data_IF_351018782412
#
_entry.id   IF_351018782412
#
_cell.length_a   1.000
_cell.length_b   1.000
_cell.length_c   1.000
_cell.angle_alpha   90.00
_cell.angle_beta   90.00
_cell.angle_gamma   90.00
#
_symmetry.space_group_name_H-M   'P 1'
#
loop_
_entity.id
_entity.type
_entity.pdbx_description
1 polymer ?
#
# COMPACT_ATOMS: atom_id res chain seq x y z
N UNK A 1 86.02 -26.33 -16.79
CA UNK A 1 85.22 -26.02 -17.45
C UNK A 1 83.91 -25.88 -16.67
N UNK A 2 83.11 -24.79 -16.35
CA UNK A 2 82.09 -24.13 -16.23
C UNK A 2 80.88 -24.43 -16.42
N UNK A 3 79.88 -24.34 -16.05
CA UNK A 3 78.98 -23.21 -15.92
C UNK A 3 78.30 -23.09 -14.77
N UNK A 4 78.13 -22.02 -14.26
CA UNK A 4 76.51 -21.00 -14.28
C UNK A 4 76.11 -21.72 -13.06
N UNK A 5 76.32 -20.73 -11.84
CA UNK A 5 74.96 -20.38 -10.81
C UNK A 5 73.99 -19.52 -11.72
N UNK A 6 72.58 -20.35 -11.66
CA UNK A 6 71.52 -19.02 -11.82
C UNK A 6 70.91 -17.97 -10.29
N UNK A 7 71.28 -17.10 -11.00
CA UNK A 7 70.90 -15.73 -10.23
C UNK A 7 69.40 -15.57 -9.52
N UNK A 8 68.76 -16.06 -8.80
CA UNK A 8 67.30 -15.90 -7.87
C UNK A 8 67.22 -14.28 -8.28
N UNK A 9 66.70 -13.81 -8.75
CA UNK A 9 66.38 -11.97 -9.29
C UNK A 9 65.18 -11.93 -7.93
N UNK A 10 65.23 -11.58 -6.36
CA UNK A 10 64.19 -11.02 -5.53
C UNK A 10 63.76 -9.97 -5.86
N UNK A 11 62.18 -10.02 -5.72
CA UNK A 11 60.98 -8.85 -6.34
C UNK A 11 61.65 -7.33 -5.91
N UNK A 12 61.73 -6.09 -6.21
CA UNK A 12 61.96 -4.89 -5.43
C UNK A 12 60.71 -4.71 -4.27
N UNK A 13 61.36 -4.47 -2.96
CA UNK A 13 60.63 -4.30 -2.19
C UNK A 13 59.85 -3.17 -1.86
N UNK A 14 59.42 -2.30 -2.83
CA UNK A 14 58.47 -1.18 -3.17
C UNK A 14 57.69 -1.71 -4.17
N UNK A 15 57.42 -2.91 -4.75
CA UNK A 15 56.10 -3.43 -5.33
C UNK A 15 55.61 -3.70 -3.81
N UNK A 16 56.24 -4.56 -3.05
CA UNK A 16 55.20 -5.15 -2.20
C UNK A 16 54.44 -4.13 -1.20
N UNK A 17 54.79 -3.01 -1.04
CA UNK A 17 54.73 -1.73 0.07
C UNK A 17 53.60 -1.26 -1.11
N UNK A 18 53.53 -0.86 -2.59
CA UNK A 18 52.11 -0.80 -2.79
C UNK A 18 51.45 -1.19 -3.22
N UNK A 19 51.23 -2.56 -3.38
CA UNK A 19 50.12 -3.68 -3.01
C UNK A 19 49.62 -3.77 -2.21
N UNK A 20 50.28 -3.39 -0.34
CA UNK A 20 50.08 -3.88 0.57
C UNK A 20 49.20 -2.05 1.07
N UNK A 21 49.35 -1.05 0.44
CA UNK A 21 48.89 -0.07 0.16
C UNK A 21 47.58 0.77 -0.17
N UNK A 22 47.78 -0.69 -1.82
CA UNK A 22 46.04 -0.65 -2.33
C UNK A 22 45.06 -1.46 -1.45
N UNK A 23 46.00 -2.91 -0.80
CA UNK A 23 44.85 -3.49 0.12
C UNK A 23 44.00 -2.59 1.16
N UNK A 24 45.14 -1.61 1.73
CA UNK A 24 44.67 -1.35 3.05
C UNK A 24 43.44 -0.17 2.75
N UNK A 25 43.78 0.82 1.35
CA UNK A 25 42.75 1.77 0.74
C UNK A 25 41.64 0.97 0.36
N UNK A 26 42.13 -0.40 -0.01
CA UNK A 26 40.31 -0.88 -0.75
C UNK A 26 39.70 -1.39 0.39
N UNK A 27 40.24 -1.85 1.99
CA UNK A 27 39.55 -2.09 2.80
C UNK A 27 38.95 -1.06 3.64
N UNK A 28 39.61 0.15 3.64
CA UNK A 28 38.70 1.28 4.40
C UNK A 28 38.12 2.18 3.47
N UNK A 29 37.96 2.09 1.78
CA UNK A 29 36.80 2.39 1.35
C UNK A 29 35.64 1.43 1.29
N UNK A 30 35.95 0.18 1.49
CA UNK A 30 34.55 -0.79 2.03
C UNK A 30 34.33 -0.69 3.11
N UNK A 31 34.50 -0.87 3.91
CA UNK A 31 34.27 -0.25 5.33
C UNK A 31 33.83 0.56 5.99
N UNK A 32 33.77 1.94 5.07
CA UNK A 32 33.10 3.31 4.61
C UNK A 32 32.03 3.39 3.75
N UNK A 33 31.61 2.43 2.79
CA UNK A 33 30.95 2.33 2.06
C UNK A 33 29.43 1.28 3.01
N UNK A 34 30.11 0.43 4.12
CA UNK A 34 29.33 -0.36 4.71
C UNK A 34 28.54 0.87 5.66
N UNK A 35 29.54 1.37 6.87
CA UNK A 35 29.44 2.37 8.24
C UNK A 35 28.08 3.40 6.64
N UNK A 36 28.13 3.68 5.51
CA UNK A 36 27.26 4.56 4.90
C UNK A 36 25.51 3.90 4.90
N UNK A 37 26.01 2.12 4.06
CA UNK A 37 24.49 1.75 4.20
C UNK A 37 24.14 1.52 5.59
N UNK A 38 24.67 1.15 6.72
CA UNK A 38 24.37 1.18 8.44
C UNK A 38 23.57 2.34 8.71
N UNK A 39 24.48 3.35 8.50
CA UNK A 39 24.11 4.84 8.78
C UNK A 39 22.69 5.30 8.53
N UNK A 40 22.55 4.61 6.76
CA UNK A 40 21.66 5.78 6.17
C UNK A 40 20.12 4.71 6.08
N UNK A 41 20.08 3.47 6.85
CA UNK A 41 18.91 2.60 7.48
C UNK A 41 18.59 2.27 5.90
N UNK A 42 18.28 1.15 5.27
CA UNK A 42 17.27 0.75 4.50
C UNK A 42 15.87 0.87 4.54
N UNK A 43 15.25 1.87 3.98
CA UNK A 43 14.04 1.97 4.29
C UNK A 43 13.33 0.34 3.18
N UNK A 44 13.09 -0.09 4.15
CA UNK A 44 12.08 -1.13 3.53
C UNK A 44 11.14 0.10 2.28
N UNK A 45 11.53 -0.71 1.02
CA UNK A 45 10.06 -0.19 0.30
C UNK A 45 9.31 -0.60 0.18
N UNK A 46 7.92 -0.38 1.04
CA UNK A 46 6.37 -1.13 1.05
C UNK A 46 6.36 -1.16 -0.98
N UNK A 47 6.44 -2.08 -1.36
CA UNK A 47 6.06 -2.56 -2.36
C UNK A 47 4.43 -2.65 -2.94
N UNK A 48 3.55 -1.95 -3.30
CA UNK A 48 1.93 -2.10 -3.19
C UNK A 48 1.68 -3.13 -4.52
N UNK A 49 1.10 -4.08 -3.78
CA UNK A 49 1.11 -5.61 -5.00
C UNK A 49 0.91 -5.32 -6.01
N UNK A 50 0.91 -5.61 -7.28
CA UNK A 50 0.11 -5.25 -8.85
C UNK A 50 -1.38 -5.55 -8.40
N UNK A 51 -1.56 -6.57 -7.86
CA UNK A 51 -3.24 -6.76 -7.59
C UNK A 51 -3.68 -5.76 -6.80
N UNK A 52 -3.28 -4.99 -5.99
CA UNK A 52 -4.01 -4.25 -5.34
C UNK A 52 -3.82 -3.24 -6.06
N UNK A 53 -3.17 -2.94 -7.18
CA UNK A 53 -3.11 -1.20 -8.07
C UNK A 53 -4.20 -1.28 -9.34
N UNK A 54 -4.40 -3.09 -9.65
CA UNK A 54 -5.45 -3.10 -10.38
C UNK A 54 -6.77 -3.02 -9.68
N UNK A 55 -7.16 -4.04 -8.51
CA UNK A 55 -8.03 -3.58 -7.94
C UNK A 55 -8.29 -1.75 -7.42
N UNK A 56 -7.75 -0.94 -7.31
CA UNK A 56 -7.48 0.22 -6.81
C UNK A 56 -8.28 1.09 -8.23
N UNK A 57 -7.50 0.79 -9.13
CA UNK A 57 -7.62 1.69 -10.50
C UNK A 57 -9.08 1.06 -11.16
N UNK A 58 -9.62 -0.21 -10.91
CA UNK A 58 -11.02 -0.53 -11.07
C UNK A 58 -12.44 0.27 -10.16
N UNK A 59 -11.73 0.18 -9.26
CA UNK A 59 -12.62 0.78 -7.90
C UNK A 59 -12.90 2.22 -8.47
N UNK A 60 -11.30 2.96 -9.21
CA UNK A 60 -11.53 4.52 -9.30
C UNK A 60 -12.06 4.95 -10.58
N UNK A 61 -12.23 3.61 -11.41
CA UNK A 61 -13.19 3.74 -12.94
C UNK A 61 -14.80 3.87 -12.30
N UNK A 62 -15.04 2.69 -11.04
CA UNK A 62 -16.39 2.90 -10.66
C UNK A 62 -16.57 4.53 -10.00
N UNK A 63 -15.80 4.79 -9.24
CA UNK A 63 -15.90 5.84 -8.76
C UNK A 63 -16.05 7.16 -9.91
N UNK A 64 -15.63 7.28 -10.46
CA UNK A 64 -15.51 8.23 -11.62
C UNK A 64 -17.02 8.14 -12.25
N UNK A 65 -17.72 7.09 -12.87
CA UNK A 65 -18.90 6.71 -13.41
C UNK A 65 -19.70 7.00 -12.45
N UNK A 66 -20.00 6.63 -10.66
CA UNK A 66 -20.62 7.19 -10.13
C UNK A 66 -20.48 8.82 -9.81
N UNK A 67 -19.91 9.27 -9.78
CA UNK A 67 -19.65 10.93 -9.79
C UNK A 67 -20.03 11.34 -10.66
N UNK A 68 -20.04 11.03 -12.28
CA UNK A 68 -20.44 11.66 -13.41
C UNK A 68 -22.16 11.31 -13.46
N UNK A 69 -22.45 10.09 -12.95
CA UNK A 69 -23.88 9.96 -12.63
C UNK A 69 -24.95 10.62 -11.75
N UNK A 70 -24.27 11.01 -11.08
CA UNK A 70 -24.96 11.98 -9.98
C UNK A 70 -24.23 13.85 -9.74
N UNK A 71 -23.52 13.87 -11.33
CA UNK A 71 -23.32 15.01 -11.47
C UNK A 71 -22.91 16.04 -10.28
N UNK A 72 -21.62 14.75 -9.50
CA UNK A 72 -20.61 15.73 -9.05
C UNK A 72 -20.00 16.11 -9.85
N UNK A 73 -19.14 17.33 -10.28
CA UNK A 73 -18.14 17.99 -10.67
C UNK A 73 -16.93 17.68 -10.21
N UNK A 74 -16.88 18.14 -8.67
CA UNK A 74 -15.47 18.49 -8.55
C UNK A 74 -15.45 18.57 -6.75
N UNK A 75 -14.51 17.98 -6.45
CA UNK A 75 -14.40 17.49 -5.12
C UNK A 75 -14.41 15.87 -4.38
N UNK A 76 -14.41 14.90 -5.02
CA UNK A 76 -15.08 14.43 -4.95
C UNK A 76 -13.77 13.08 -4.36
N UNK A 77 -12.64 13.49 -5.52
CA UNK A 77 -11.25 12.65 -5.54
C UNK A 77 -10.58 13.13 -4.16
N UNK A 78 -10.99 14.37 -3.87
CA UNK A 78 -10.17 14.81 -2.64
C UNK A 78 -11.16 13.88 -1.33
N UNK A 79 -12.11 14.34 -1.63
CA UNK A 79 -12.63 13.42 -0.04
C UNK A 79 -12.56 11.91 -0.17
N UNK A 80 -12.44 11.15 -1.50
CA UNK A 80 -11.85 10.03 -1.42
C UNK A 80 -10.44 9.61 -0.71
N UNK A 81 -9.67 10.44 -1.11
CA UNK A 81 -7.99 10.50 -0.52
C UNK A 81 -8.24 10.87 0.93
N UNK A 82 -9.02 11.65 1.42
CA UNK A 82 -9.24 12.23 2.52
C UNK A 82 -9.87 10.89 3.40
N UNK A 83 -10.96 10.34 3.39
CA UNK A 83 -11.52 9.10 3.78
C UNK A 83 -10.36 8.29 4.20
N UNK A 84 -9.05 8.02 3.48
CA UNK A 84 -8.47 6.93 4.03
C UNK A 84 -7.27 7.50 5.15
N UNK A 85 -7.59 8.53 5.11
CA UNK A 85 -6.03 9.42 6.14
C UNK A 85 -6.95 9.16 7.58
N UNK A 86 -6.54 9.01 8.30
CA UNK A 86 -6.81 8.47 9.98
C UNK A 86 -7.04 10.02 10.52
N UNK A 87 -8.00 10.00 11.45
CA UNK A 87 -8.73 10.72 11.82
C UNK A 87 -8.96 12.15 10.92
N UNK A 88 -10.11 12.00 10.08
CA UNK A 88 -9.92 13.04 8.75
C UNK A 88 -11.26 12.41 8.83
N UNK A 89 -12.53 13.39 9.18
CA UNK A 89 -14.21 13.80 9.56
C UNK A 89 -14.73 14.19 8.85
N UNK A 90 -13.78 15.41 7.94
CA UNK A 90 -14.50 16.00 7.12
C UNK A 90 -14.90 15.87 5.76
N UNK A 91 -15.49 15.19 5.56
CA UNK A 91 -15.74 13.69 4.17
C UNK A 91 -16.94 14.64 3.89
N UNK A 92 -17.42 14.96 2.56
CA UNK A 92 -18.71 15.17 2.13
C UNK A 92 -19.49 14.02 1.97
N UNK A 93 -20.90 14.53 2.37
CA UNK A 93 -22.47 13.98 2.17
C UNK A 93 -22.43 13.32 0.38
N UNK A 94 -21.92 14.12 -0.84
CA UNK A 94 -21.89 13.31 -1.47
C UNK A 94 -20.73 12.17 -1.93
N UNK A 95 -19.89 12.29 -1.29
CA UNK A 95 -19.03 11.11 -1.29
C UNK A 95 -19.48 9.74 -0.88
N UNK A 96 -20.46 10.19 -0.22
CA UNK A 96 -21.14 9.14 0.88
C UNK A 96 -22.19 8.68 -0.56
N UNK A 97 -22.95 9.43 -1.28
CA UNK A 97 -23.86 8.88 -2.33
C UNK A 97 -22.79 8.49 -3.49
N UNK A 98 -21.92 8.69 -3.49
CA UNK A 98 -20.94 8.32 -4.24
C UNK A 98 -20.49 6.79 -4.06
N UNK A 99 -19.95 6.46 -2.92
CA UNK A 99 -19.94 5.45 -2.32
C UNK A 99 -21.10 4.43 -2.13
N UNK A 100 -22.41 4.57 -1.57
CA UNK A 100 -23.61 3.96 -1.82
C UNK A 100 -23.76 3.69 -3.63
N UNK A 101 -23.70 4.48 -4.19
CA UNK A 101 -23.91 3.75 -6.03
C UNK A 101 -22.54 2.96 -6.25
N UNK A 102 -21.46 2.97 -5.57
CA UNK A 102 -20.29 2.22 -6.18
C UNK A 102 -20.56 0.77 -5.43
N UNK A 103 -21.27 0.77 -4.00
CA UNK A 103 -21.49 -0.01 -3.64
C UNK A 103 -22.62 -1.12 -4.15
N UNK A 104 -23.97 0.00 -5.10
CA UNK A 104 -24.66 -1.10 -5.70
C UNK A 104 -24.37 -1.55 -7.39
N UNK A 105 -23.46 -0.64 -7.76
CA UNK A 105 -22.52 -1.18 -9.16
C UNK A 105 -21.47 -2.39 -9.20
N UNK A 106 -21.10 -2.62 -7.50
CA UNK A 106 -19.86 -3.53 -7.62
C UNK A 106 -21.05 -4.71 -6.66
N UNK A 107 -22.50 -4.74 -6.62
CA UNK A 107 -23.39 -5.72 -6.17
C UNK A 107 -22.47 -6.15 -4.98
N UNK A 108 -22.48 -5.66 -4.17
CA UNK A 108 -21.79 -5.41 -2.81
C UNK A 108 -22.92 -5.65 -1.54
N UNK A 109 -23.91 -4.84 -1.93
CA UNK A 109 -25.13 -4.54 -1.01
C UNK A 109 -26.10 -5.79 -1.57
N UNK A 110 -26.57 -6.23 -0.91
CA UNK A 110 -28.21 -6.63 -0.96
C UNK A 110 -29.28 -5.77 -1.01
N UNK A 111 -30.80 -6.31 -1.45
CA UNK A 111 -31.52 -5.01 -1.80
C UNK A 111 -31.99 -4.74 -0.07
N UNK A 112 -31.73 -5.11 0.62
CA UNK A 112 -32.05 -5.05 2.54
C UNK A 112 -30.50 -4.02 2.95
N UNK A 113 -29.98 -3.68 1.63
CA UNK A 113 -28.83 -2.83 2.53
C UNK A 113 -27.54 -3.33 3.12
N UNK A 114 -27.58 -5.19 3.18
CA UNK A 114 -26.93 -5.75 3.93
C UNK A 114 -25.69 -6.07 3.01
N UNK A 115 -24.30 -6.35 3.62
CA UNK A 115 -23.49 -7.00 2.51
C UNK A 115 -23.71 -8.07 1.86
N UNK A 116 -24.00 -8.64 0.84
CA UNK A 116 -23.90 -10.13 0.36
C UNK A 116 -22.68 -10.89 0.65
N UNK A 117 -22.58 -11.56 1.79
CA UNK A 117 -21.47 -12.58 2.08
C UNK A 117 -20.97 -13.27 1.12
N UNK A 118 -21.39 -13.44 -0.17
CA UNK A 118 -20.98 -14.36 -1.15
C UNK A 118 -20.00 -13.93 -1.72
N UNK A 119 -20.68 -12.51 -2.48
CA UNK A 119 -20.26 -11.39 -3.26
C UNK A 119 -18.32 -10.52 -2.54
N UNK A 120 -18.81 -10.57 -1.25
CA UNK A 120 -18.05 -9.64 -0.19
C UNK A 120 -16.47 -10.60 -0.17
N UNK A 121 -16.89 -11.60 0.24
CA UNK A 121 -15.67 -12.79 0.02
C UNK A 121 -15.21 -13.32 -1.10
N UNK A 122 -15.83 -13.38 -1.89
CA UNK A 122 -15.40 -13.93 -3.50
C UNK A 122 -14.97 -12.86 -3.61
N UNK A 123 -14.81 -11.33 -3.97
CA UNK A 123 -14.21 -10.13 -4.21
C UNK A 123 -13.37 -9.71 -3.62
N UNK A 124 -13.04 -10.13 -1.79
CA UNK A 124 -12.16 -9.73 -1.32
C UNK A 124 -10.77 -11.25 -1.50
N UNK A 125 -11.08 -12.50 -1.70
CA UNK A 125 -10.37 -13.58 -1.91
C UNK A 125 -9.93 -13.59 -3.72
N UNK A 126 -10.64 -13.23 -4.75
CA UNK A 126 -10.04 -12.77 -6.20
C UNK A 126 -9.16 -11.59 -6.10
N UNK A 127 -9.67 -10.58 -5.10
CA UNK A 127 -8.38 -9.74 -5.38
C UNK A 127 -7.08 -9.98 -4.19
N UNK A 128 -7.15 -11.13 -3.75
CA UNK A 128 -5.46 -11.76 -3.18
C UNK A 128 -5.51 -11.45 -1.72
N UNK A 129 -6.37 -11.24 -1.41
CA UNK A 129 -6.53 -11.47 0.16
C UNK A 129 -6.48 -13.12 1.04
N UNK A 130 -5.60 -13.58 1.88
CA UNK A 130 -5.75 -14.63 2.49
C UNK A 130 -7.32 -15.11 3.09
N UNK A 131 -7.76 -16.29 3.17
CA UNK A 131 -8.84 -16.30 3.95
C UNK A 131 -9.23 -16.18 5.46
N UNK A 132 -7.87 -15.47 6.23
CA UNK A 132 -7.84 -14.67 7.51
C UNK A 132 -8.07 -13.20 7.50
N UNK A 133 -7.49 -13.03 6.43
CA UNK A 133 -7.94 -11.23 6.32
C UNK A 133 -9.23 -11.15 5.49
N UNK A 134 -9.21 -11.63 4.54
CA UNK A 134 -11.12 -11.60 3.75
C UNK A 134 -11.87 -12.18 5.22
N UNK A 135 -12.08 -13.40 6.38
CA UNK A 135 -12.76 -12.90 7.60
C UNK A 135 -12.71 -11.86 8.42
N UNK A 136 -11.23 -11.74 8.85
CA UNK A 136 -11.41 -10.09 9.65
C UNK A 136 -11.81 -9.13 9.12
N UNK A 137 -11.91 -9.14 7.66
CA UNK A 137 -12.73 -7.85 7.23
C UNK A 137 -14.27 -7.67 7.34
N UNK A 138 -14.50 -9.17 7.07
CA UNK A 138 -15.53 -9.06 7.06
C UNK A 138 -16.71 -9.17 8.53
N UNK A 139 -16.38 -9.47 9.33
CA UNK A 139 -16.35 -9.15 10.96
C UNK A 139 -16.57 -8.01 10.89
N UNK A 140 -15.67 -6.84 10.69
CA UNK A 140 -15.56 -5.68 10.66
C UNK A 140 -16.36 -4.82 10.17
N UNK A 141 -16.81 -5.59 9.12
CA UNK A 141 -17.75 -4.57 8.34
C UNK A 141 -18.94 -4.58 8.76
N UNK A 142 -19.59 -6.38 8.97
CA UNK A 142 -20.35 -6.85 9.92
C UNK A 142 -20.92 -6.34 11.24
N UNK A 143 -19.85 -5.25 12.29
CA UNK A 143 -19.71 -4.98 13.55
C UNK A 143 -19.57 -3.13 12.70
N UNK A 144 -19.16 -2.74 11.92
CA UNK A 144 -19.83 -1.16 11.45
C UNK A 144 -20.73 -1.34 11.02
N UNK A 145 -21.63 -2.08 10.73
CA UNK A 145 -23.13 -1.89 9.97
C UNK A 145 -23.78 -2.01 10.91
N UNK A 146 -23.69 -2.58 11.89
CA UNK A 146 -24.38 -2.51 13.12
C UNK A 146 -24.61 -1.45 13.82
N UNK A 147 -23.76 -0.63 13.02
CA UNK A 147 -23.74 0.74 14.17
C UNK A 147 -24.19 2.10 13.51
N UNK A 148 -24.40 1.70 12.47
CA UNK A 148 -24.95 2.59 11.23
C UNK A 148 -27.19 2.37 10.90
N UNK A 149 -27.01 1.29 11.10
CA UNK A 149 -28.27 0.30 10.86
C UNK A 149 -29.36 1.31 11.00
N UNK A 150 -29.67 2.23 12.19
CA UNK A 150 -30.60 2.47 11.96
C UNK A 150 -30.62 4.01 11.52
N UNK A 151 -29.50 4.79 10.44
CA UNK A 151 -29.37 5.87 10.05
C UNK A 151 -30.22 5.47 8.72
N UNK A 152 -31.83 6.64 8.51
CA UNK A 152 -32.15 6.45 6.97
C UNK A 152 -32.11 7.21 6.21
N UNK A 153 -30.77 7.88 6.07
CA UNK A 153 -30.42 8.75 4.72
C UNK A 153 -29.01 7.59 4.46
N UNK A 154 -28.71 6.99 3.56
CA UNK A 154 -28.50 6.31 2.65
C UNK A 154 -26.92 6.18 2.14
N UNK A 155 -26.85 7.64 1.91
CA UNK A 155 -25.52 8.07 1.79
C UNK A 155 -24.95 8.54 2.79
N UNK A 156 -25.58 9.30 3.87
CA UNK A 156 -24.48 9.50 4.78
C UNK A 156 -24.70 7.88 6.03
N UNK A 157 -25.25 6.84 5.70
CA UNK A 157 -25.04 5.34 6.41
C UNK A 157 -24.11 4.86 5.73
N UNK A 158 -23.79 4.97 4.00
CA UNK A 158 -22.41 4.52 3.76
C UNK A 158 -21.22 4.87 4.32
N UNK A 159 -21.72 6.41 4.40
CA UNK A 159 -20.35 7.43 4.32
C UNK A 159 -20.05 6.47 6.30
N UNK A 160 -20.45 6.91 7.06
CA UNK A 160 -19.96 6.42 8.30
C UNK A 160 -19.78 5.22 8.41
N UNK A 161 -20.35 4.23 7.57
CA UNK A 161 -19.78 2.78 7.66
C UNK A 161 -18.33 2.73 7.27
N UNK A 162 -17.80 3.53 5.98
CA UNK A 162 -16.51 3.46 5.48
C UNK A 162 -15.77 3.91 6.35
N UNK A 163 -15.93 5.15 6.95
CA UNK A 163 -15.53 5.22 8.20
C UNK A 163 -15.10 4.49 8.85
N UNK A 164 -16.05 3.91 10.00
CA UNK A 164 -15.97 2.39 10.87
C UNK A 164 -15.03 1.75 10.72
N UNK A 165 -15.34 1.23 9.09
CA UNK A 165 -13.90 0.09 8.32
C UNK A 165 -12.18 1.27 8.18
N UNK A 166 -12.48 2.39 7.70
CA UNK A 166 -10.74 2.86 7.97
C UNK A 166 -10.42 2.97 9.33
N UNK A 167 -11.08 3.07 10.09
CA UNK A 167 -10.83 2.94 11.95
C UNK A 167 -10.09 1.82 11.87
N UNK A 168 -11.23 0.60 11.82
CA UNK A 168 -10.94 -0.80 12.03
C UNK A 168 -9.68 -1.30 11.43
N UNK A 169 -9.17 -0.74 9.88
CA UNK A 169 -8.23 -0.98 9.16
C UNK A 169 -7.09 -0.79 10.06
N UNK A 170 -6.77 0.54 10.70
CA UNK A 170 -5.77 1.38 11.06
C UNK A 170 -5.47 0.92 12.22
N UNK A 171 -6.84 0.19 13.19
CA UNK A 171 -6.54 -0.38 14.58
C UNK A 171 -5.17 -1.50 14.30
N UNK A 172 -5.77 -2.35 13.51
CA UNK A 172 -5.43 -3.61 13.13
C UNK A 172 -3.98 -3.94 12.02
N UNK A 173 -3.48 -2.18 12.09
CA UNK A 173 -2.26 -1.80 11.19
C UNK A 173 -2.41 -2.87 10.13
N UNK A 174 -3.24 -2.66 9.10
CA UNK A 174 -3.36 -3.37 7.97
C UNK A 174 -2.34 -3.56 7.16
N UNK A 175 -2.22 -4.81 6.31
CA UNK A 175 -0.39 -4.28 5.52
C UNK A 175 -0.97 -4.74 3.75
N UNK A 176 -0.55 -4.27 3.20
CA UNK A 176 0.10 -2.81 2.75
C UNK A 176 -0.51 -1.27 3.49
N UNK A 177 -0.07 -0.39 4.00
CA UNK A 177 -0.78 1.01 4.42
C UNK A 177 -1.60 0.97 3.37
N UNK A 178 -3.04 1.74 3.64
CA UNK A 178 -3.92 1.88 2.55
C UNK A 178 -3.89 3.20 2.10
N UNK A 179 -3.10 4.14 3.03
CA UNK A 179 -2.45 5.18 2.57
C UNK A 179 -1.80 5.23 1.63
N UNK A 180 -0.16 4.43 1.78
CA UNK A 180 0.53 3.79 0.86
C UNK A 180 0.15 3.68 -0.81
N UNK A 181 -1.10 2.35 -0.46
CA UNK A 181 -1.48 2.04 -1.30
C UNK A 181 -1.91 3.64 -2.62
N UNK A 182 -3.16 3.95 -1.88
CA UNK A 182 -3.65 5.75 -2.47
C UNK A 182 -2.78 6.67 -3.11
N UNK A 183 -1.66 6.71 -2.44
CA UNK A 183 -0.96 7.59 -2.75
C UNK A 183 -0.08 6.77 -4.10
N UNK A 184 0.29 5.85 -4.21
CA UNK A 184 0.88 4.84 -5.46
C UNK A 184 -0.04 5.16 -6.15
N UNK A 185 -1.19 4.22 -5.97
CA UNK A 185 -2.29 4.29 -7.28
C UNK A 185 -2.76 5.91 -7.99
N UNK A 186 -3.01 6.43 -7.20
CA UNK A 186 -3.02 8.25 -7.65
C UNK A 186 -2.18 8.86 -8.42
N UNK A 187 -0.81 8.05 -7.88
CA UNK A 187 0.19 8.90 -8.56
C UNK A 187 0.49 8.25 -10.36
N UNK A 188 -0.09 6.84 -10.41
CA UNK A 188 -0.27 6.17 -11.73
C UNK A 188 -1.74 6.75 -12.59
N UNK A 189 -2.74 7.37 -12.91
CA UNK A 189 -3.39 8.10 -12.57
C UNK A 189 -3.72 9.36 -13.36
#
# INVERSE_FOLDING_TARGET
>A
MTPQIAVYISPEPALICALAWLLDMGKRIAISIFVIFAVFGVKEIEMVPEYLKSLSGSLIKVMKTCATELEFTDGIMLDFYQLWKQNYEAVSRDAGCVLHCMSLKLDLFNVDGKLEHGNTKEFVMKHGAGANAATQLEDMVQTCHQNVSEMTDDCLRVLELAKCIREGIHQVNWQPNVEVVIEEVLAEV
#
